data_IF_831552036430
#
_entry.id   IF_831552036430
#
_cell.length_a   1.000
_cell.length_b   1.000
_cell.length_c   1.000
_cell.angle_alpha   90.00
_cell.angle_beta   90.00
_cell.angle_gamma   90.00
#
_symmetry.space_group_name_H-M   'P 1'
#
loop_
_entity.id
_entity.type
_entity.pdbx_description
1 polymer ?
#
# COMPACT_ATOMS: atom_id res chain seq x y z
N UNK A 1 -4.21 -11.16 4.29
CA UNK A 1 -2.48 -10.76 4.90
C UNK A 1 -2.66 -9.90 6.16
N UNK A 2 -1.60 -9.89 6.70
CA UNK A 2 -0.99 -9.22 7.94
C UNK A 2 -0.78 -7.66 7.27
N UNK A 3 -0.99 -7.09 8.41
CA UNK A 3 -0.19 -5.49 7.76
C UNK A 3 1.40 -5.03 7.85
N UNK A 4 2.35 -6.18 8.08
CA UNK A 4 3.68 -5.97 8.23
C UNK A 4 4.00 -6.72 7.17
N UNK A 5 3.18 -7.43 6.27
CA UNK A 5 3.87 -7.94 4.80
C UNK A 5 3.27 -6.99 3.95
N UNK A 6 2.11 -6.47 3.92
CA UNK A 6 1.18 -5.46 3.10
C UNK A 6 2.09 -4.26 3.14
N UNK A 7 2.77 -3.48 3.99
CA UNK A 7 3.95 -2.45 4.28
C UNK A 7 5.07 -2.82 4.10
N UNK A 8 5.58 -3.91 4.10
CA UNK A 8 6.96 -4.87 2.90
C UNK A 8 6.82 -4.92 2.15
N UNK A 9 5.42 -5.07 1.53
CA UNK A 9 5.42 -5.29 -0.39
C UNK A 9 5.35 -3.61 -0.74
N UNK A 10 4.75 -3.20 -0.27
CA UNK A 10 4.60 -1.36 -0.89
C UNK A 10 6.02 -0.71 -0.20
N UNK A 11 6.73 -0.63 0.87
CA UNK A 11 8.15 0.04 0.99
C UNK A 11 9.14 -0.91 -0.25
N UNK A 12 8.58 -1.90 -0.68
CA UNK A 12 9.72 -2.89 -1.45
C UNK A 12 8.89 -2.19 -3.13
N UNK A 13 8.41 -1.95 -3.20
CA UNK A 13 7.54 -1.22 -4.19
C UNK A 13 7.76 -0.01 -4.84
N UNK A 14 7.45 1.02 -3.92
CA UNK A 14 8.27 2.46 -3.68
C UNK A 14 9.41 2.21 -4.11
N UNK A 15 10.49 1.51 -3.81
CA UNK A 15 12.20 1.26 -3.58
C UNK A 15 12.48 1.22 -5.27
N UNK A 16 11.67 0.39 -5.70
CA UNK A 16 11.81 -0.30 -7.10
C UNK A 16 11.40 0.45 -7.98
N UNK A 17 10.52 0.54 -8.07
CA UNK A 17 8.96 1.55 -9.22
C UNK A 17 9.39 3.34 -8.85
N UNK A 18 9.41 3.47 -7.92
CA UNK A 18 9.37 5.24 -7.27
C UNK A 18 7.82 5.49 -7.67
N UNK A 19 7.23 4.99 -6.17
CA UNK A 19 6.12 6.05 -5.96
C UNK A 19 5.88 7.09 -5.67
N UNK A 20 5.24 8.37 -5.97
CA UNK A 20 5.42 9.74 -4.83
C UNK A 20 3.77 9.54 -4.45
N UNK A 21 2.97 8.49 -4.28
CA UNK A 21 1.82 8.79 -3.96
C UNK A 21 1.28 7.72 -3.21
N UNK A 22 0.87 7.59 -2.13
CA UNK A 22 -0.43 6.87 -1.34
C UNK A 22 -1.56 5.60 -2.23
N UNK A 23 -2.01 6.36 -3.05
CA UNK A 23 -3.12 5.86 -3.67
C UNK A 23 -2.84 5.03 -4.71
N UNK A 24 -1.70 5.78 -5.59
CA UNK A 24 -1.42 4.70 -6.78
C UNK A 24 -0.64 3.39 -6.04
N UNK A 25 0.14 3.36 -4.69
CA UNK A 25 0.68 2.54 -4.37
C UNK A 25 -0.18 1.47 -3.81
N UNK A 26 -1.52 2.09 -3.27
CA UNK A 26 -2.76 1.23 -2.28
C UNK A 26 -3.27 0.44 -3.81
N UNK A 27 -4.08 1.46 -4.84
CA UNK A 27 -4.52 0.60 -5.82
C UNK A 27 -3.54 -0.18 -6.67
N UNK A 28 -2.35 -0.25 -6.83
CA UNK A 28 -1.55 -0.92 -7.59
C UNK A 28 -1.62 -2.64 -6.52
N UNK A 29 -1.35 -2.52 -5.22
CA UNK A 29 -1.37 -3.67 -4.29
C UNK A 29 -2.79 -4.33 -4.41
N UNK A 30 -4.04 -3.18 -4.37
CA UNK A 30 -5.40 -3.68 -4.42
C UNK A 30 -5.58 -4.88 -5.70
N UNK A 31 -5.15 -4.37 -6.95
CA UNK A 31 -5.11 -5.08 -8.07
C UNK A 31 -4.19 -6.00 -7.98
N UNK A 32 -3.44 -5.86 -7.70
CA UNK A 32 -1.75 -7.46 -7.76
C UNK A 32 -2.65 -8.70 -6.68
N UNK A 33 -3.08 -7.99 -5.82
CA UNK A 33 -3.52 -9.26 -4.97
C UNK A 33 -5.56 -9.38 -5.23
N UNK A 34 -5.44 -8.80 -5.99
CA UNK A 34 -7.25 -9.07 -6.90
C UNK A 34 -8.23 -8.79 -5.57
N UNK A 35 -8.11 -7.86 -4.38
CA UNK A 35 -8.33 -7.36 -3.39
C UNK A 35 -9.72 -6.24 -4.24
N UNK A 36 -10.58 -6.57 -4.18
CA UNK A 36 -11.47 -6.15 -5.43
C UNK A 36 -12.93 -5.18 -4.29
N UNK A 37 -13.19 -6.14 -2.92
CA UNK A 37 -14.13 -5.53 -2.03
C UNK A 37 -14.00 -4.84 -1.17
N UNK A 38 -14.38 -3.50 -1.07
CA UNK A 38 -14.44 -2.53 -0.04
C UNK A 38 -14.85 -2.97 1.23
N UNK A 39 -15.36 -4.17 1.69
CA UNK A 39 -15.77 -4.68 2.84
C UNK A 39 -14.52 -5.55 3.42
N UNK A 40 -13.58 -5.79 2.37
CA UNK A 40 -12.80 -6.91 2.91
C UNK A 40 -11.52 -5.83 3.69
N UNK A 41 -11.61 -7.09 5.04
CA UNK A 41 -10.89 -6.45 6.02
C UNK A 41 -9.35 -6.36 5.17
N UNK A 42 -8.34 -6.67 4.47
CA UNK A 42 -7.17 -5.96 3.88
C UNK A 42 -7.63 -4.95 2.97
N UNK A 43 -8.72 -4.42 2.50
CA UNK A 43 -8.90 -3.17 1.77
C UNK A 43 -8.14 -1.95 2.44
N UNK A 44 -9.33 -1.99 3.42
CA UNK A 44 -9.02 -0.66 5.27
C UNK A 44 -7.32 -1.07 5.52
N UNK A 45 -6.33 -2.57 6.01
CA UNK A 45 -5.11 -2.22 6.15
C UNK A 45 -4.18 -1.50 4.90
N UNK A 46 -4.78 -1.90 3.67
CA UNK A 46 -3.96 -1.65 2.62
C UNK A 46 -3.90 0.14 2.29
N UNK A 47 -5.51 0.82 2.74
CA UNK A 47 -5.39 1.89 2.59
C UNK A 47 -4.26 2.76 3.73
N UNK A 48 -4.46 2.03 4.92
CA UNK A 48 -3.94 2.42 6.39
C UNK A 48 -1.98 2.23 5.94
N UNK A 49 -1.81 1.19 5.31
CA UNK A 49 -0.45 1.01 4.79
C UNK A 49 -0.07 1.77 4.21
N UNK A 50 -0.39 2.08 2.67
CA UNK A 50 -0.05 3.20 1.93
C UNK A 50 0.31 4.14 2.69
N UNK A 51 -1.02 5.44 2.89
CA UNK A 51 -1.05 6.41 3.80
C UNK A 51 0.27 6.67 4.75
N UNK A 52 0.67 5.29 5.35
CA UNK A 52 1.60 5.16 6.63
C UNK A 52 3.01 5.47 5.80
N UNK A 53 2.85 4.88 4.24
CA UNK A 53 4.34 4.77 3.91
C UNK A 53 4.31 6.25 3.26
N UNK A 54 3.59 6.87 2.52
CA UNK A 54 3.46 8.03 1.45
C UNK A 54 3.79 9.17 2.77
N UNK A 55 3.45 9.06 3.92
CA UNK A 55 3.64 10.00 4.79
C UNK A 55 5.52 9.66 5.58
N UNK A 56 5.83 9.14 5.11
CA UNK A 56 7.35 8.46 5.49
C UNK A 56 8.12 8.78 4.42
N UNK A 57 7.38 8.54 3.07
CA UNK A 57 7.84 9.59 2.03
C UNK A 57 7.76 10.85 1.71
N UNK A 58 7.05 11.54 2.04
CA UNK A 58 6.59 12.46 1.99
C UNK A 58 7.36 13.50 3.33
N UNK A 59 7.97 12.76 4.54
CA UNK A 59 8.40 13.42 5.94
C UNK A 59 10.02 13.66 5.36
N UNK A 60 10.38 13.10 4.32
CA UNK A 60 11.79 12.98 4.72
C UNK A 60 12.27 14.05 3.53
#
# INVERSE_FOLDING_TARGET
MNEKEIMNWMRNKVKKDGFSDAASLTEEFLQTHEVSDSLHPDFTKTLDAGFKIAKEIYDF
#
